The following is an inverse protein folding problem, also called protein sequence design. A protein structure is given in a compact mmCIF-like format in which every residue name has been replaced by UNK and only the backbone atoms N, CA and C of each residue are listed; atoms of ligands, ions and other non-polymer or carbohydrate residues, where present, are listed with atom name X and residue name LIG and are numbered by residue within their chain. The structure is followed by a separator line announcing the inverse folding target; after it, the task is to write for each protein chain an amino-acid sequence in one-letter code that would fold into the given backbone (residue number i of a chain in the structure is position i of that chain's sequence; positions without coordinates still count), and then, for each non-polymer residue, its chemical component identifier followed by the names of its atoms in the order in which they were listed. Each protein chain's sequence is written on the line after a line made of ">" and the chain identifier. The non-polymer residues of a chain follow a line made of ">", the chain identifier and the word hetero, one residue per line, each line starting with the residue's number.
data_IF_636598359142
#
_entry.id   IF_636598359142
#
_cell.length_a   1.000
_cell.length_b   1.000
_cell.length_c   1.000
_cell.angle_alpha   90.00
_cell.angle_beta   90.00
_cell.angle_gamma   90.00
#
_symmetry.space_group_name_H-M   'P 1'
#
loop_
_entity.id
_entity.type
_entity.pdbx_description
1 polymer ?
#
# COMPACT_ATOMS: atom_id res chain seq x y z
N UNK A 1 8.71 22.80 13.76
CA UNK A 1 8.55 21.18 13.35
C UNK A 1 7.42 20.96 12.56
N UNK A 2 6.01 21.45 12.70
CA UNK A 2 4.92 21.03 12.01
C UNK A 2 5.46 21.67 10.42
N UNK A 3 5.38 22.60 10.38
CA UNK A 3 5.27 23.62 9.34
C UNK A 3 6.53 23.14 8.29
N UNK A 4 7.83 23.06 8.67
CA UNK A 4 8.84 22.91 8.44
C UNK A 4 8.86 21.32 7.55
N UNK A 5 8.36 19.83 7.58
CA UNK A 5 7.69 18.99 7.75
C UNK A 5 7.58 18.59 5.81
N UNK A 6 6.35 19.39 5.35
CA UNK A 6 5.30 19.53 4.46
C UNK A 6 6.35 20.17 3.38
N UNK A 7 6.92 21.52 3.33
CA UNK A 7 7.70 21.63 2.69
C UNK A 7 8.83 21.55 2.17
N UNK A 8 9.58 20.72 3.11
CA UNK A 8 11.38 19.70 2.91
C UNK A 8 10.27 18.02 2.28
N UNK A 9 9.64 17.82 2.94
CA UNK A 9 8.72 16.73 1.70
C UNK A 9 8.47 16.31 0.63
N UNK A 10 7.98 18.13 0.25
CA UNK A 10 7.50 18.96 -1.02
C UNK A 10 8.68 18.92 -2.07
N UNK A 11 9.56 19.56 -1.62
CA UNK A 11 10.78 19.74 -2.03
C UNK A 11 11.47 18.21 -2.94
N UNK A 12 11.28 17.43 -2.13
CA UNK A 12 12.38 16.03 -2.70
C UNK A 12 11.22 14.65 -3.19
N UNK A 13 9.71 15.19 -2.38
CA UNK A 13 8.62 14.16 -3.86
C UNK A 13 8.46 13.12 -3.18
N UNK A 14 9.78 12.30 -2.91
CA UNK A 14 10.05 10.96 -3.23
C UNK A 14 11.75 10.30 -2.49
N UNK A 15 11.44 9.67 -1.84
CA UNK A 15 13.03 8.60 -1.13
C UNK A 15 13.20 8.21 -2.64
N UNK A 16 14.72 8.41 -3.34
CA UNK A 16 15.34 7.82 -4.05
C UNK A 16 15.99 6.45 -3.49
N UNK A 17 15.95 5.72 -4.30
CA UNK A 17 16.95 4.19 -3.57
C UNK A 17 17.95 4.06 -4.88
N UNK A 18 19.32 3.42 -4.17
CA UNK A 18 20.44 3.12 -5.31
C UNK A 18 21.02 2.27 -5.04
N UNK A 19 21.67 1.41 -5.59
CA UNK A 19 22.74 0.16 -4.92
C UNK A 19 23.40 0.87 -3.67
N UNK A 20 23.43 0.29 -2.61
CA UNK A 20 24.11 0.46 -1.31
C UNK A 20 23.61 2.19 -1.04
N UNK A 21 23.00 2.85 -1.26
CA UNK A 21 23.02 4.45 -0.43
C UNK A 21 21.02 4.42 -1.07
N UNK A 22 20.99 5.49 -0.01
CA UNK A 22 19.29 6.19 -0.55
C UNK A 22 19.20 7.89 0.00
N UNK A 23 18.37 8.30 -0.18
CA UNK A 23 18.31 10.20 -0.15
C UNK A 23 17.09 9.90 0.17
N UNK A 24 16.93 9.86 1.65
CA UNK A 24 15.55 9.81 2.12
C UNK A 24 14.62 11.24 2.14
N UNK A 25 13.31 10.67 1.67
CA UNK A 25 11.99 12.28 1.57
C UNK A 25 12.34 13.17 2.96
N UNK A 26 12.11 12.25 4.11
CA UNK A 26 12.00 13.18 5.25
C UNK A 26 12.92 12.87 6.14
N UNK A 27 13.80 13.72 7.03
CA UNK A 27 14.80 13.74 8.29
C UNK A 27 15.11 12.33 8.24
N UNK A 28 16.15 11.59 8.72
CA UNK A 28 16.17 10.34 8.58
C UNK A 28 15.45 9.99 10.49
N UNK A 29 15.73 11.10 11.20
CA UNK A 29 15.23 11.05 12.49
C UNK A 29 13.57 11.10 12.88
N UNK A 30 13.06 11.64 11.82
CA UNK A 30 11.23 11.12 11.26
C UNK A 30 11.03 9.95 11.26
N UNK A 31 11.97 9.37 10.00
CA UNK A 31 11.54 7.96 9.31
C UNK A 31 12.30 6.92 10.28
N UNK A 32 13.31 7.14 11.05
CA UNK A 32 13.48 6.23 12.19
C UNK A 32 12.24 6.10 13.20
N UNK A 33 11.67 7.26 13.62
CA UNK A 33 10.54 7.53 14.59
C UNK A 33 9.19 6.54 14.10
N UNK A 34 8.59 6.72 12.67
CA UNK A 34 7.62 6.89 12.33
C UNK A 34 7.89 5.21 11.57
N UNK A 35 8.79 4.41 11.17
CA UNK A 35 9.28 3.41 10.85
C UNK A 35 8.77 2.37 11.20
N UNK A 36 7.62 1.29 11.12
CA UNK A 36 7.11 0.20 11.60
C UNK A 36 8.29 -1.03 12.03
N UNK A 37 8.98 -0.51 12.82
CA UNK A 37 9.99 -1.45 13.01
C UNK A 37 9.83 -2.56 14.68
N UNK A 38 10.31 -3.75 14.69
CA UNK A 38 10.16 -4.27 16.23
C UNK A 38 10.73 -3.67 17.11
N UNK A 39 10.23 -4.02 18.10
CA UNK A 39 10.98 -4.11 20.03
C UNK A 39 10.30 -2.84 20.46
N UNK A 40 8.86 -2.41 19.54
CA UNK A 40 8.08 -1.27 20.24
C UNK A 40 6.99 -0.75 20.14
N UNK A 41 6.14 0.31 20.70
CA UNK A 41 4.75 0.77 20.03
C UNK A 41 5.22 1.85 19.10
N UNK A 42 4.66 1.75 17.67
CA UNK A 42 4.48 2.76 16.78
C UNK A 42 3.60 3.32 16.39
N UNK A 43 3.42 5.26 16.41
CA UNK A 43 2.39 5.65 16.08
C UNK A 43 1.94 5.07 14.32
N UNK A 44 0.83 5.15 14.16
CA UNK A 44 -0.20 4.36 13.08
C UNK A 44 -1.22 4.83 12.76
N UNK A 45 -1.39 5.16 11.48
CA UNK A 45 -2.95 4.60 11.01
C UNK A 45 -3.43 3.24 10.54
N UNK A 46 -4.08 2.74 11.19
CA UNK A 46 -4.65 1.35 11.06
C UNK A 46 -5.76 1.07 10.29
N UNK A 47 -6.33 0.49 9.70
CA UNK A 47 -7.32 0.04 8.69
C UNK A 47 -7.78 -1.09 9.22
N UNK A 48 -9.03 -1.28 10.31
CA UNK A 48 -9.55 -2.55 10.42
C UNK A 48 -10.62 -3.14 9.75
N UNK A 49 -10.33 -4.47 9.27
CA UNK A 49 -11.43 -5.09 8.49
C UNK A 49 -12.46 -6.40 9.10
N UNK A 50 -13.52 -5.96 9.29
CA UNK A 50 -14.27 -7.08 9.78
C UNK A 50 -14.80 -7.88 8.83
N UNK A 51 -14.50 -9.53 9.01
CA UNK A 51 -14.52 -9.60 7.74
C UNK A 51 -15.71 -11.00 7.89
N UNK A 52 -16.76 -11.49 7.15
CA UNK A 52 -17.90 -12.35 7.09
C UNK A 52 -16.89 -13.98 7.45
N UNK A 53 -17.29 -14.65 8.26
CA UNK A 53 -16.61 -16.12 7.99
C UNK A 53 -16.74 -17.01 7.09
N UNK A 54 -17.62 -16.98 6.28
CA UNK A 54 -18.32 -17.94 5.40
C UNK A 54 -17.35 -18.10 3.79
N UNK A 55 -17.56 -16.91 3.21
CA UNK A 55 -16.87 -16.27 2.11
C UNK A 55 -15.69 -15.01 1.92
N UNK A 56 -14.93 -14.73 3.58
CA UNK A 56 -14.28 -13.68 3.50
C UNK A 56 -14.74 -12.38 3.01
N UNK A 57 -15.84 -11.90 2.78
CA UNK A 57 -15.86 -10.68 2.09
C UNK A 57 -16.22 -9.58 3.64
N UNK A 58 -15.77 -8.48 3.21
CA UNK A 58 -15.66 -7.66 3.70
C UNK A 58 -17.11 -6.55 4.20
N UNK A 59 -17.10 -6.97 5.81
CA UNK A 59 -18.58 -6.32 6.21
C UNK A 59 -18.58 -5.14 7.05
N UNK A 60 -17.67 -4.26 7.47
CA UNK A 60 -17.29 -3.01 7.63
C UNK A 60 -15.52 -3.37 7.74
N UNK A 61 -15.21 -1.55 7.43
CA UNK A 61 -13.75 -1.12 7.78
C UNK A 61 -14.06 -0.09 9.11
N UNK A 62 -13.05 0.02 9.78
CA UNK A 62 -12.38 1.36 10.57
C UNK A 62 -11.14 1.42 10.69
N UNK A 63 -11.18 2.89 10.94
CA UNK A 63 -9.76 3.43 10.73
C UNK A 63 -9.28 4.44 12.13
N UNK A 64 -8.49 3.69 12.71
CA UNK A 64 -7.77 3.99 13.63
C UNK A 64 -6.63 4.69 13.70
N UNK A 65 -6.15 5.90 14.39
CA UNK A 65 -5.08 6.35 14.48
C UNK A 65 -4.50 6.24 16.10
N UNK A 66 -3.35 5.27 15.86
CA UNK A 66 -3.14 4.27 17.41
C UNK A 66 -1.44 4.53 17.78
N UNK A 67 -1.13 3.54 18.58
CA UNK A 67 0.49 3.00 19.03
C UNK A 67 -0.05 1.65 18.42
N UNK A 68 0.65 1.00 17.88
CA UNK A 68 0.66 -0.53 17.00
C UNK A 68 1.91 -1.21 17.92
N UNK A 69 2.12 -2.07 18.80
CA UNK A 69 3.11 -2.63 18.34
C UNK A 69 3.85 -3.57 17.75
N UNK A 70 4.94 -3.55 17.34
CA UNK A 70 5.31 -4.07 16.34
C UNK A 70 5.90 -5.45 16.28
N UNK A 71 5.24 -6.56 16.24
CA UNK A 71 5.76 -7.78 17.46
C UNK A 71 7.04 -8.67 15.88
N UNK A 72 6.94 -8.38 14.78
CA UNK A 72 7.95 -8.70 13.77
C UNK A 72 8.08 -8.10 12.29
N UNK A 73 8.76 -8.06 11.88
CA UNK A 73 9.14 -7.58 10.88
C UNK A 73 9.52 -8.91 9.98
N UNK A 74 8.62 -9.28 8.87
CA UNK A 74 8.53 -10.43 8.02
C UNK A 74 9.38 -9.95 6.65
N UNK A 75 10.13 -10.81 6.73
CA UNK A 75 10.94 -10.27 4.89
C UNK A 75 10.81 -11.41 4.01
N UNK A 76 10.80 -11.28 2.90
CA UNK A 76 10.63 -12.00 1.50
C UNK A 76 12.25 -13.26 1.55
N UNK A 77 13.39 -12.40 1.72
CA UNK A 77 14.28 -13.06 1.58
C UNK A 77 14.75 -14.12 2.76
N UNK A 78 13.72 -14.04 3.87
CA UNK A 78 14.03 -15.07 4.78
C UNK A 78 12.56 -16.25 4.45
N UNK A 79 11.79 -16.22 3.58
CA UNK A 79 10.85 -16.64 4.57
C UNK A 79 9.75 -17.43 2.46
N UNK A 80 10.57 -16.39 1.35
CA UNK A 80 9.58 -16.77 0.18
C UNK A 80 10.00 -18.28 -0.23
N UNK A 81 11.36 -19.21 0.11
CA UNK A 81 11.40 -20.51 -0.21
C UNK A 81 10.76 -21.16 0.81
N UNK A 82 9.93 -20.83 1.90
CA UNK A 82 9.07 -21.90 2.77
C UNK A 82 7.67 -21.44 2.58
N UNK A 83 7.05 -19.87 2.23
CA UNK A 83 5.90 -19.79 2.57
C UNK A 83 5.98 -20.03 0.86
N UNK A 84 5.41 -21.38 0.59
CA UNK A 84 4.87 -21.38 -1.37
C UNK A 84 3.37 -21.79 -1.38
N UNK A 85 2.89 -21.63 -2.38
CA UNK A 85 1.51 -22.20 -2.46
C UNK A 85 1.42 -23.46 -2.09
N UNK A 86 2.13 -24.58 -2.31
CA UNK A 86 1.61 -26.08 -2.08
C UNK A 86 1.94 -26.15 -0.52
N UNK A 87 2.87 -25.13 0.28
CA UNK A 87 2.79 -25.41 1.46
C UNK A 87 1.80 -24.49 2.34
N UNK A 88 1.20 -23.42 1.98
CA UNK A 88 -0.02 -23.32 2.35
C UNK A 88 -1.41 -24.33 2.09
N UNK A 89 -1.22 -24.96 1.35
CA UNK A 89 -2.29 -25.37 0.65
C UNK A 89 -2.42 -26.82 1.51
N UNK A 90 -1.15 -27.32 2.30
CA UNK A 90 -1.14 -28.46 2.52
C UNK A 90 -0.98 -28.38 3.80
N UNK A 91 -1.01 -26.55 4.49
CA UNK A 91 -0.69 -26.83 5.63
C UNK A 91 0.90 -26.92 6.30
N UNK A 92 1.57 -27.22 5.57
CA UNK A 92 3.15 -27.90 5.57
C UNK A 92 4.16 -26.38 5.88
N UNK A 93 5.33 -26.58 6.36
CA UNK A 93 6.50 -25.49 6.84
C UNK A 93 6.30 -25.57 8.13
N UNK A 94 7.70 -24.90 8.20
CA UNK A 94 7.52 -24.53 9.93
C UNK A 94 8.41 -22.98 10.12
N UNK A 95 7.69 -21.92 9.80
CA UNK A 95 7.70 -20.53 9.75
C UNK A 95 7.06 -19.76 10.97
N UNK A 96 7.65 -18.22 10.97
CA UNK A 96 7.04 -17.79 11.97
C UNK A 96 5.47 -17.16 11.68
N UNK A 97 4.91 -17.07 12.19
CA UNK A 97 3.35 -16.42 12.19
C UNK A 97 2.14 -17.14 11.20
N UNK A 98 2.51 -18.72 11.15
CA UNK A 98 2.31 -19.04 10.06
C UNK A 98 0.78 -19.06 10.04
N UNK A 99 0.15 -19.59 11.25
CA UNK A 99 -1.62 -19.44 10.58
C UNK A 99 -2.01 -17.97 10.80
N UNK A 100 -1.01 -16.65 11.23
CA UNK A 100 -1.47 -15.60 10.53
C UNK A 100 -1.51 -15.43 9.07
N UNK A 101 -0.28 -15.82 8.58
CA UNK A 101 0.35 -15.87 7.32
C UNK A 101 -0.97 -16.88 6.13
N UNK A 102 -1.56 -17.76 6.53
CA UNK A 102 -2.33 -18.52 6.02
C UNK A 102 -4.13 -17.94 5.88
N UNK A 103 -4.12 -17.04 7.01
CA UNK A 103 -5.38 -16.24 7.31
C UNK A 103 -5.13 -15.36 6.27
N UNK A 104 -4.55 -14.76 5.91
CA UNK A 104 -3.91 -13.30 5.20
C UNK A 104 -3.60 -14.02 3.85
N UNK A 105 -3.46 -15.35 3.91
CA UNK A 105 -3.57 -15.44 1.85
C UNK A 105 -4.65 -15.80 1.70
N UNK A 106 -5.12 -16.63 2.20
CA UNK A 106 -7.42 -17.00 2.09
C UNK A 106 -7.50 -15.52 1.53
N UNK A 107 -7.75 -14.99 2.49
CA UNK A 107 -8.47 -13.19 2.64
C UNK A 107 -7.78 -12.51 0.87
N UNK A 108 -6.19 -12.50 0.73
CA UNK A 108 -5.78 -11.99 -0.26
C UNK A 108 -6.02 -12.65 -1.52
N UNK A 109 -6.35 -13.78 -1.97
CA UNK A 109 -6.72 -14.38 -2.71
C UNK A 109 -8.33 -14.04 -2.91
N UNK A 110 -9.37 -13.87 -1.92
CA UNK A 110 -10.90 -13.01 -1.77
C UNK A 110 -10.76 -11.94 -2.95
N UNK A 111 -9.83 -11.08 -1.91
CA UNK A 111 -9.92 -9.47 -2.97
C UNK A 111 -9.22 -9.54 -4.40
N UNK A 112 -8.19 -10.44 -4.48
CA UNK A 112 -7.68 -10.55 -6.02
C UNK A 112 -8.53 -10.99 -6.93
N UNK A 113 -9.90 -12.01 -6.37
CA UNK A 113 -10.80 -12.42 -7.43
C UNK A 113 -11.70 -11.11 -7.75
N UNK A 114 -11.99 -10.84 -6.30
CA UNK A 114 -13.12 -9.75 -6.97
C UNK A 114 -12.55 -8.88 -8.03
N UNK A 115 -11.28 -8.18 -7.22
CA UNK A 115 -10.27 -7.29 -8.22
C UNK A 115 -10.34 -7.72 -9.75
N UNK A 116 -10.51 -8.92 -9.97
CA UNK A 116 -10.21 -9.30 -11.32
C UNK A 116 -11.59 -9.57 -11.83
N UNK A 117 -12.52 -9.90 -11.25
CA UNK A 117 -13.95 -10.19 -11.80
C UNK A 117 -14.30 -8.56 -12.09
N UNK A 118 -13.67 -7.56 -11.33
CA UNK A 118 -14.13 -5.96 -11.32
C UNK A 118 -12.84 -5.25 -12.91
N UNK A 119 -12.35 -5.73 -13.42
CA UNK A 119 -11.07 -5.44 -14.14
C UNK A 119 -11.88 -6.06 -15.41
N UNK A 120 -12.16 -7.30 -15.12
CA UNK A 120 -13.02 -7.68 -16.33
C UNK A 120 -14.45 -7.76 -17.09
N UNK A 121 -15.07 -6.55 -15.48
CA UNK A 121 -16.28 -5.56 -16.19
C UNK A 121 -15.94 -4.50 -17.37
N UNK A 122 -14.14 -4.01 -16.84
CA UNK A 122 -13.87 -3.21 -17.86
C UNK A 122 -13.69 -3.60 -19.01
N UNK A 123 -13.19 -4.91 -19.21
CA UNK A 123 -13.24 -5.04 -20.64
C UNK A 123 -11.73 -5.49 -20.59
N UNK A 124 -10.80 -5.86 -19.66
CA UNK A 124 -9.32 -5.71 -19.41
C UNK A 124 -8.95 -7.43 -19.38
N UNK A 125 -7.94 -7.71 -19.97
CA UNK A 125 -7.84 -9.25 -20.03
C UNK A 125 -7.13 -9.54 -18.38
N UNK A 126 -7.23 -10.37 -18.09
CA UNK A 126 -6.14 -10.84 -16.52
C UNK A 126 -5.31 -10.16 -16.83
N UNK A 127 -4.67 -10.22 -15.59
CA UNK A 127 -3.34 -9.47 -15.01
C UNK A 127 -2.42 -10.10 -15.41
N UNK A 128 -1.00 -10.48 -16.13
CA UNK A 128 -0.32 -10.72 -16.15
C UNK A 128 1.12 -10.77 -15.28
N UNK A 129 0.75 -12.26 -14.84
CA UNK A 129 2.02 -12.57 -13.67
C UNK A 129 3.42 -12.33 -13.98
N UNK A 130 3.82 -13.03 -15.31
CA UNK A 130 4.70 -13.12 -15.25
C UNK A 130 6.14 -12.09 -15.60
N UNK A 131 5.84 -11.09 -14.62
CA UNK A 131 7.11 -9.89 -14.96
C UNK A 131 8.42 -10.62 -13.74
N UNK A 132 9.46 -10.43 -14.50
CA UNK A 132 10.51 -10.78 -13.83
C UNK A 132 10.84 -9.42 -13.07
N UNK A 133 11.54 -9.83 -11.54
CA UNK A 133 12.60 -8.36 -11.33
C UNK A 133 13.71 -8.58 -10.73
N UNK A 134 14.55 -7.82 -10.25
CA UNK A 134 15.78 -8.17 -9.97
C UNK A 134 15.86 -7.27 -8.56
N UNK A 135 16.95 -8.27 -8.22
CA UNK A 135 17.40 -8.11 -6.52
C UNK A 135 18.98 -7.58 -6.72
N UNK A 136 19.63 -6.34 -6.11
CA UNK A 136 20.38 -5.72 -6.27
C UNK A 136 21.28 -5.70 -4.75
N UNK A 137 22.22 -6.61 -4.53
CA UNK A 137 23.15 -6.62 -4.04
C UNK A 137 24.25 -5.82 -3.83
N UNK A 138 24.86 -5.45 -2.90
CA UNK A 138 26.18 -4.34 -3.02
C UNK A 138 26.97 -5.04 -2.16
N UNK A 139 28.08 -5.22 -1.75
CA UNK A 139 29.35 -5.92 -1.27
C UNK A 139 30.73 -5.11 -1.25
N UNK A 140 31.02 -5.28 -0.70
CA UNK A 140 32.50 -4.10 -1.14
C UNK A 140 32.86 -3.62 -2.46
N UNK A 141 31.58 -2.88 -2.53
CA UNK A 141 31.76 -1.95 -3.81
C UNK A 141 31.13 -2.55 -5.00
N UNK A 142 30.92 -4.18 -5.22
CA UNK A 142 30.77 -4.70 -5.99
C UNK A 142 28.86 -4.87 -6.42
N UNK A 143 28.25 -4.81 -7.14
CA UNK A 143 26.84 -4.96 -7.47
C UNK A 143 26.64 -6.22 -8.15
N UNK A 144 25.84 -6.98 -7.55
CA UNK A 144 25.61 -8.69 -7.69
C UNK A 144 24.15 -8.08 -7.85
N UNK A 145 23.49 -8.40 -9.14
CA UNK A 145 21.86 -8.63 -9.58
C UNK A 145 21.80 -10.15 -9.79
N UNK A 146 20.68 -10.49 -9.15
CA UNK A 146 19.78 -11.44 -9.23
C UNK A 146 18.61 -11.81 -9.52
N UNK A 147 17.79 -12.40 -10.30
CA UNK A 147 16.61 -12.54 -11.08
C UNK A 147 15.99 -12.97 -9.78
N UNK A 148 14.58 -12.47 -9.24
CA UNK A 148 13.23 -12.50 -8.62
C UNK A 148 12.27 -12.71 -9.12
N UNK A 149 11.49 -14.07 -8.80
CA UNK A 149 10.29 -14.28 -9.93
C UNK A 149 9.28 -13.44 -8.52
N UNK A 150 8.28 -12.73 -9.57
CA UNK A 150 7.47 -12.04 -8.89
C UNK A 150 6.03 -13.30 -8.43
N UNK A 151 5.16 -12.70 -7.56
CA UNK A 151 4.03 -13.42 -7.86
C UNK A 151 4.24 -14.70 -6.30
N UNK A 152 5.12 -14.31 -5.43
CA UNK A 152 5.47 -15.44 -4.18
C UNK A 152 3.59 -15.46 -3.26
N UNK A 153 3.38 -15.66 -2.36
CA UNK A 153 2.31 -15.52 -1.64
C UNK A 153 2.54 -14.56 -0.46
N UNK A 154 3.61 -14.21 -0.23
CA UNK A 154 3.90 -12.70 0.60
C UNK A 154 4.33 -12.06 -0.62
N UNK A 155 4.22 -11.76 -1.66
CA UNK A 155 4.14 -10.58 -2.36
C UNK A 155 2.73 -10.60 -3.18
N UNK A 156 1.45 -10.98 -3.12
CA UNK A 156 0.46 -11.44 -3.02
C UNK A 156 -0.63 -10.68 -1.52
N UNK A 157 0.10 -11.48 -0.76
CA UNK A 157 -0.36 -10.85 0.51
C UNK A 157 -0.37 -9.47 0.51
N UNK A 158 0.92 -8.62 0.69
CA UNK A 158 1.15 -7.50 1.19
C UNK A 158 0.45 -6.39 -0.46
N UNK A 159 0.60 -7.07 -1.69
CA UNK A 159 -0.21 -6.04 -2.86
C UNK A 159 -1.77 -6.17 -2.74
N UNK A 160 -2.34 -6.86 -2.36
CA UNK A 160 -3.38 -7.14 -2.29
C UNK A 160 -4.24 -6.56 -0.98
N UNK A 161 -3.54 -6.71 0.27
CA UNK A 161 -3.29 -5.95 1.36
C UNK A 161 -3.48 -4.50 1.16
N UNK A 162 -2.23 -3.85 0.54
CA UNK A 162 -2.12 -2.41 0.03
C UNK A 162 -2.94 -1.69 -0.51
N UNK A 163 -3.77 -2.47 -1.79
CA UNK A 163 -4.42 -2.05 -2.72
C UNK A 163 -6.01 -1.84 -1.53
N UNK A 164 -6.19 -2.91 -0.72
CA UNK A 164 -7.36 -2.79 -0.42
C UNK A 164 -7.59 -1.79 0.70
N UNK A 165 -6.56 -1.49 1.59
CA UNK A 165 -6.13 0.01 2.44
C UNK A 165 -6.22 1.24 1.26
N UNK A 166 -5.55 1.45 0.39
CA UNK A 166 -5.71 2.18 -0.64
C UNK A 166 -6.98 2.53 -1.43
N UNK A 167 -7.83 1.67 -1.38
CA UNK A 167 -8.94 1.90 -1.84
C UNK A 167 -9.93 2.26 -1.17
N UNK A 168 -10.02 1.69 0.31
CA UNK A 168 -10.67 1.53 1.42
C UNK A 168 -10.52 3.21 2.04
N UNK A 169 -9.38 3.83 1.68
CA UNK A 169 -9.02 5.32 2.49
C UNK A 169 -9.51 5.76 1.23
N UNK A 170 -9.48 5.81 0.26
CA UNK A 170 -10.08 6.47 -0.96
C UNK A 170 -11.13 6.49 -0.74
N UNK A 171 -12.00 5.58 -0.56
CA UNK A 171 -13.58 5.57 -0.25
C UNK A 171 -14.13 6.56 0.73
N UNK A 172 -13.24 6.26 1.89
CA UNK A 172 -13.30 7.47 3.66
C UNK A 172 -13.06 8.33 3.06
N UNK A 173 -11.85 9.27 2.26
CA UNK A 173 -12.34 10.49 1.97
C UNK A 173 -13.18 11.09 1.07
N UNK A 174 -13.51 10.40 0.17
CA UNK A 174 -14.69 10.73 -1.03
C UNK A 174 -15.88 10.47 -0.19
N UNK A 175 -16.49 9.76 1.21
CA UNK A 175 -17.46 9.71 1.44
C UNK A 175 -17.73 11.04 2.91
N UNK A 176 -16.31 11.32 2.81
CA UNK A 176 -16.67 12.69 3.91
C UNK A 176 -16.56 14.11 3.34
N UNK A 177 -16.18 13.91 1.73
CA UNK A 177 -16.09 15.00 0.89
C UNK A 177 -14.59 15.94 1.22
N UNK A 178 -13.80 14.74 1.76
CA UNK A 178 -12.23 15.15 1.99
C UNK A 178 -11.46 15.38 0.68
N UNK A 179 -10.60 16.43 0.56
CA UNK A 179 -9.79 16.32 -0.94
C UNK A 179 -8.53 15.71 -0.59
N UNK A 180 -8.64 14.28 -1.42
CA UNK A 180 -7.18 13.98 -2.03
C UNK A 180 -6.86 13.79 -3.05
N UNK A 181 -5.31 12.90 -3.42
CA UNK A 181 -4.77 12.96 -4.32
C UNK A 181 -5.11 11.12 -4.75
N UNK A 182 -5.84 11.49 -5.79
CA UNK A 182 -6.50 9.74 -5.90
C UNK A 182 -5.24 9.39 -7.78
N UNK A 183 -5.27 8.21 -7.49
CA UNK A 183 -4.46 7.69 -8.76
C UNK A 183 -5.70 6.93 -9.97
N UNK A 184 -6.07 7.66 -10.84
CA UNK A 184 -7.21 6.78 -11.39
C UNK A 184 -6.46 6.43 -13.07
N UNK A 185 -6.87 5.31 -13.73
CA UNK A 185 -6.99 4.98 -15.27
C UNK A 185 -8.24 4.26 -15.78
N UNK A 186 -8.29 4.57 -16.91
CA UNK A 186 -8.82 4.51 -17.96
C UNK A 186 -10.11 5.16 -17.95
N UNK A 187 -10.18 6.90 -17.73
CA UNK A 187 -10.59 7.89 -17.26
C UNK A 187 -9.85 8.56 -18.98
N UNK A 188 -10.49 8.16 -19.97
CA UNK A 188 -10.11 9.11 -21.18
C UNK A 188 -11.00 8.12 -22.85
N UNK A 189 -10.61 8.23 -24.02
CA UNK A 189 -10.94 8.34 -25.18
C UNK A 189 -9.96 7.65 -25.81
N UNK A 190 -9.92 6.47 -26.37
CA UNK A 190 -8.86 5.64 -27.56
C UNK A 190 -8.16 4.70 -26.24
N UNK A 191 -7.72 3.63 -26.45
CA UNK A 191 -7.00 2.81 -25.93
C UNK A 191 -5.71 3.16 -25.17
N UNK A 192 -4.79 4.17 -25.86
CA UNK A 192 -3.65 4.92 -25.28
C UNK A 192 -4.02 5.39 -23.96
N UNK A 193 -5.26 6.27 -24.26
CA UNK A 193 -5.79 7.48 -23.01
C UNK A 193 -6.30 6.27 -21.94
N UNK A 194 -6.98 5.25 -22.29
CA UNK A 194 -7.45 4.33 -21.29
C UNK A 194 -6.83 3.39 -20.31
N UNK A 195 -5.20 3.52 -20.95
CA UNK A 195 -3.66 2.83 -20.22
C UNK A 195 -3.15 3.68 -19.24
N UNK A 196 -3.85 5.13 -19.09
CA UNK A 196 -2.89 6.07 -18.84
C UNK A 196 -3.08 6.40 -17.60
N UNK A 197 -2.19 6.53 -16.52
CA UNK A 197 -2.42 6.91 -15.37
C UNK A 197 -2.74 8.30 -15.23
N UNK A 198 -3.50 8.55 -14.45
CA UNK A 198 -3.55 9.97 -13.88
C UNK A 198 -3.78 10.57 -12.51
N UNK A 199 -3.36 11.29 -11.84
CA UNK A 199 -3.38 11.94 -10.32
C UNK A 199 -4.50 12.80 -10.84
N UNK A 200 -5.47 12.52 -9.58
CA UNK A 200 -6.69 13.51 -9.49
C UNK A 200 -7.09 13.91 -8.49
N UNK A 201 -7.52 15.22 -8.00
CA UNK A 201 -7.82 15.55 -6.31
C UNK A 201 -9.70 15.03 -6.31
N UNK A 202 -9.75 14.13 -7.12
CA UNK A 202 -11.33 13.40 -6.66
C UNK A 202 -11.62 12.04 -6.77
N UNK A 203 -12.17 11.26 -6.34
CA UNK A 203 -12.41 9.45 -6.59
C UNK A 203 -12.77 9.22 -8.24
N UNK A 204 -12.25 8.57 -8.64
CA UNK A 204 -11.74 7.95 -10.08
C UNK A 204 -11.74 6.64 -10.13
N UNK A 205 -11.92 5.76 -10.87
CA UNK A 205 -11.66 4.46 -11.24
C UNK A 205 -10.34 3.91 -11.54
N UNK A 206 -9.64 3.31 -10.76
CA UNK A 206 -8.39 2.36 -11.60
C UNK A 206 -8.87 1.21 -11.87
N UNK A 207 -8.94 1.37 -13.27
CA UNK A 207 -9.56 -0.07 -13.95
C UNK A 207 -8.80 -1.16 -13.59
N UNK A 208 -7.40 -0.66 -14.13
CA UNK A 208 -6.39 -1.48 -14.40
C UNK A 208 -5.69 -2.58 -12.94
N UNK A 209 -6.11 -2.00 -11.81
CA UNK A 209 -6.45 -2.50 -10.73
C UNK A 209 -7.65 -2.82 -10.05
N UNK A 210 -9.10 -2.65 -10.74
CA UNK A 210 -9.93 -3.35 -10.52
C UNK A 210 -10.69 -2.72 -9.24
N UNK A 211 -10.27 -1.62 -9.35
CA UNK A 211 -10.94 -0.68 -8.19
C UNK A 211 -11.58 0.56 -8.01
N UNK A 212 -13.00 1.02 -7.53
CA UNK A 212 -13.69 1.81 -7.98
C UNK A 212 -12.45 2.93 -7.37
N UNK A 213 -11.79 3.52 -6.70
CA UNK A 213 -11.00 4.52 -6.28
C UNK A 213 -9.83 4.65 -5.25
N UNK A 214 -8.84 4.78 -5.78
CA UNK A 214 -7.44 4.39 -5.45
C UNK A 214 -6.50 5.80 -5.10
N UNK A 215 -6.14 5.82 -3.71
CA UNK A 215 -5.27 6.94 -2.88
C UNK A 215 -4.04 6.10 -2.31
N UNK A 216 -2.55 6.53 -2.79
CA UNK A 216 -2.00 6.33 -2.31
C UNK A 216 -1.37 6.66 -1.12
N UNK A 217 -1.53 5.93 -0.16
CA UNK A 217 -1.72 5.98 1.58
C UNK A 217 -0.48 5.53 2.33
N UNK A 218 0.14 4.40 1.89
CA UNK A 218 0.67 3.54 2.21
C UNK A 218 1.99 4.01 2.96
N UNK A 219 2.36 4.68 2.06
CA UNK A 219 4.37 5.05 2.28
C UNK A 219 4.42 6.02 2.27
N UNK A 220 3.92 6.75 3.84
CA UNK A 220 4.05 8.42 3.99
C UNK A 220 5.66 8.67 3.95
N UNK A 221 6.63 7.68 4.77
CA UNK A 221 7.78 7.96 4.58
C UNK A 221 8.34 8.35 3.20
N UNK A 222 8.38 7.82 2.22
CA UNK A 222 8.68 7.69 0.97
C UNK A 222 8.22 8.13 -0.25
N UNK A 223 6.80 8.62 -0.29
CA UNK A 223 6.24 9.53 -1.08
C UNK A 223 5.38 10.04 -0.81
N UNK A 224 5.58 11.79 -1.00
CA UNK A 224 4.50 13.11 -0.64
C UNK A 224 2.96 12.57 -0.77
N UNK A 225 2.84 11.72 -2.21
CA UNK A 225 1.32 11.95 -2.42
C UNK A 225 0.96 11.02 -1.02
N UNK A 226 1.78 10.41 -0.74
CA UNK A 226 0.78 9.24 0.18
C UNK A 226 0.94 10.21 1.55
N UNK A 227 2.24 11.14 1.97
CA UNK A 227 2.16 11.76 3.37
C UNK A 227 0.56 12.56 3.24
N UNK A 228 0.45 13.19 2.69
CA UNK A 228 -0.81 14.14 1.94
C UNK A 228 -1.90 13.18 2.03
N UNK A 229 -1.94 12.78 1.65
CA UNK A 229 -3.86 11.52 1.81
C UNK A 229 -3.34 11.00 3.47
N UNK A 230 -2.41 10.64 4.02
CA UNK A 230 -2.62 9.77 5.32
C UNK A 230 -2.51 11.31 6.35
N UNK A 231 -2.44 12.60 6.19
CA UNK A 231 -2.84 13.75 7.02
C UNK A 231 -4.65 14.21 6.70
N UNK A 232 -4.59 14.11 5.71
CA UNK A 232 -6.36 13.55 5.17
C UNK A 232 -7.46 12.43 5.86
N UNK A 233 -6.87 11.28 6.10
CA UNK A 233 -7.37 10.36 6.77
C UNK A 233 -7.36 10.78 7.65
N UNK A 234 -5.81 11.22 8.62
CA UNK A 234 -5.83 11.51 9.97
C UNK A 234 -7.12 12.41 10.60
N UNK A 235 -7.40 13.18 9.73
CA UNK A 235 -8.59 14.50 9.87
C UNK A 235 -9.59 13.57 9.79
N UNK A 236 -10.15 13.11 9.03
CA UNK A 236 -11.07 12.33 8.96
C UNK A 236 -10.78 11.12 10.50
N UNK A 237 -10.69 10.76 10.34
CA UNK A 237 -10.33 10.23 11.73
C UNK A 237 -10.59 11.07 13.22
N UNK A 238 -10.19 12.13 13.23
CA UNK A 238 -10.23 12.93 14.73
C UNK A 238 -11.30 14.33 14.57
N UNK A 239 -11.67 14.51 13.53
CA UNK A 239 -12.70 15.30 13.12
C UNK A 239 -13.94 15.10 12.39
N UNK A 240 -14.10 13.66 11.87
CA UNK A 240 -14.94 13.56 10.34
C UNK A 240 -15.04 14.65 9.46
N UNK A 241 -14.22 15.83 9.55
CA UNK A 241 -13.99 17.15 8.51
C UNK A 241 -12.63 16.76 7.90
N UNK A 242 -12.71 17.68 6.56
CA UNK A 242 -11.41 17.92 6.21
C UNK A 242 -10.69 18.96 7.10
N UNK A 243 -9.24 18.42 6.66
CA UNK A 243 -8.62 18.88 7.78
C UNK A 243 -7.80 20.37 7.42
N UNK A 244 -8.16 21.47 8.29
CA UNK A 244 -7.79 22.79 8.19
C UNK A 244 -5.95 22.40 7.07
N UNK A 245 -5.97 21.38 6.64
CA UNK A 245 -4.73 21.42 5.72
C UNK A 245 -5.02 22.36 4.26
N UNK A 246 -6.30 22.44 4.31
CA UNK A 246 -6.49 23.11 3.11
C UNK A 246 -5.72 24.98 2.88
N UNK A 247 -5.54 24.60 4.67
CA UNK A 247 -4.41 26.48 4.48
C UNK A 247 -3.34 26.17 4.12
N UNK A 248 -2.47 25.08 4.89
CA UNK A 248 -0.93 24.49 4.14
C UNK A 248 -0.56 24.32 2.98
N UNK A 249 -1.64 23.88 1.88
CA UNK A 249 -2.13 23.78 0.42
C UNK A 249 -2.21 24.82 -0.38
N UNK A 250 -2.12 26.11 0.27
CA UNK A 250 -2.63 27.09 -0.38
C UNK A 250 -1.59 27.21 -1.74
N UNK A 251 -2.27 27.88 -2.95
CA UNK A 251 -1.15 27.97 -3.81
C UNK A 251 -0.08 28.76 -4.28
#
# INVERSE_FOLDING_TARGET
>A
LHDALPIFARERMSTVYMPGDKITMLPDELVAHFTLAEGGARPAVSLYATLDRKDWSVLATETVAELVPIAANLRHNDLDEQVTEQALAEGSGDYPHKDDIALLWQWAQVLERARMARRESFGLRPEQTNRVDFNFYVEDEVVTITRRKRGAPLDKIVAELMIFANSSWGKLMHEHGVPGIYRAQGAGQGWAARMQVRMLTHAAPHQGLGVDQYAWSTSPLRRYTDLVNQWQILACVKNGVAAPLVATFKP
#
